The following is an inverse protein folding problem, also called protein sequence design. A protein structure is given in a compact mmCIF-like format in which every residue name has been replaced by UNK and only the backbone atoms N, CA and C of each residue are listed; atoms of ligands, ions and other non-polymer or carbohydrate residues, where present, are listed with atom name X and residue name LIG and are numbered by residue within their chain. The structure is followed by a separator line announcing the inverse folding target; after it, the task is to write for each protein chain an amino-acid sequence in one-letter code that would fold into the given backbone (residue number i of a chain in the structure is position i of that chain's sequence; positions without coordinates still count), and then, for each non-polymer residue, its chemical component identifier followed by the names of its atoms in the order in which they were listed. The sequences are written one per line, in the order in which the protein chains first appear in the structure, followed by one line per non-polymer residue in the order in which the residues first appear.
data_IF_511405846224
#
_entry.id   IF_511405846224
#
_cell.length_a   1.000
_cell.length_b   1.000
_cell.length_c   1.000
_cell.angle_alpha   90.00
_cell.angle_beta   90.00
_cell.angle_gamma   90.00
#
_symmetry.space_group_name_H-M   'P 1'
#
loop_
_entity.id
_entity.type
_entity.pdbx_description
1 polymer ?
#
# COMPACT_ATOMS: atom_id res chain seq x y z
N UNK A 1 9.47 26.54 1.92
CA UNK A 1 9.77 24.73 2.25
C UNK A 1 8.96 24.35 1.57
N UNK A 2 9.05 22.90 0.99
CA UNK A 2 7.95 22.54 0.16
C UNK A 2 7.88 21.55 1.43
N UNK A 3 6.27 21.28 0.90
CA UNK A 3 5.82 20.48 2.10
C UNK A 3 5.81 19.13 2.10
N UNK A 4 5.72 18.03 3.30
CA UNK A 4 6.68 17.23 2.79
C UNK A 4 5.18 15.57 2.51
N UNK A 5 5.99 15.22 1.38
CA UNK A 5 5.00 13.90 1.05
C UNK A 5 4.88 13.09 1.50
N UNK A 6 2.96 12.80 2.19
CA UNK A 6 2.64 11.60 2.87
C UNK A 6 2.42 10.75 1.83
N UNK A 7 2.45 9.41 1.25
CA UNK A 7 1.98 8.35 0.84
C UNK A 7 1.36 7.46 1.27
N UNK A 8 0.03 7.00 1.49
CA UNK A 8 -0.86 6.24 2.32
C UNK A 8 -1.93 5.90 1.68
N UNK A 9 -2.60 4.35 1.91
CA UNK A 9 -3.78 3.78 1.32
C UNK A 9 -3.95 2.72 1.60
N UNK A 10 -5.01 1.90 0.64
CA UNK A 10 -5.91 1.06 1.37
C UNK A 10 -6.29 -0.40 0.77
N UNK A 11 -5.93 -1.29 0.68
CA UNK A 11 -6.40 -2.14 -0.74
C UNK A 11 -7.94 -2.33 -0.67
N UNK A 12 -8.90 -2.56 -2.20
CA UNK A 12 -10.03 -2.31 -2.02
C UNK A 12 -10.67 -3.88 -1.71
N UNK A 13 -10.26 -4.40 -0.80
CA UNK A 13 -11.03 -5.85 -0.82
C UNK A 13 -12.53 -6.06 -0.37
N UNK A 14 -13.19 -4.91 -0.11
CA UNK A 14 -13.98 -4.56 0.78
C UNK A 14 -14.55 -3.04 0.95
N UNK A 15 -15.85 -2.66 1.37
CA UNK A 15 -15.77 -1.57 2.23
C UNK A 15 -15.33 -1.04 3.51
N UNK A 16 -14.59 -0.03 3.81
CA UNK A 16 -14.30 0.61 4.70
C UNK A 16 -15.12 0.00 6.03
N UNK A 17 -14.60 0.01 7.04
CA UNK A 17 -15.55 -0.01 8.42
C UNK A 17 -14.74 0.66 9.26
N UNK A 18 -15.80 0.93 10.38
CA UNK A 18 -15.14 1.74 12.06
C UNK A 18 -13.97 1.64 12.37
N UNK A 19 -13.28 0.19 12.12
CA UNK A 19 -11.70 -0.18 12.10
C UNK A 19 -11.03 1.05 11.85
N UNK A 20 -10.63 0.93 10.56
CA UNK A 20 -10.04 1.85 9.34
C UNK A 20 -10.90 3.26 9.27
N UNK A 21 -11.44 3.58 10.47
CA UNK A 21 -11.74 5.35 10.55
C UNK A 21 -10.98 5.56 11.27
N UNK A 22 -10.82 4.89 12.90
CA UNK A 22 -10.24 5.38 13.65
C UNK A 22 -8.63 4.65 13.73
N UNK A 23 -8.37 4.13 12.77
CA UNK A 23 -7.41 3.41 12.83
C UNK A 23 -6.22 3.96 12.19
N UNK A 24 -7.20 4.96 10.62
CA UNK A 24 -6.35 5.71 9.74
C UNK A 24 -7.24 6.64 9.45
N UNK A 25 -8.33 6.54 8.70
CA UNK A 25 -9.06 7.71 8.03
C UNK A 25 -8.72 9.18 8.75
N UNK A 26 -9.39 8.81 9.84
CA UNK A 26 -9.42 10.19 10.69
C UNK A 26 -8.11 10.88 10.73
N UNK A 27 -6.93 10.23 11.00
CA UNK A 27 -5.53 10.27 11.17
C UNK A 27 -5.20 11.37 9.51
N UNK A 28 -5.46 10.43 8.45
CA UNK A 28 -6.09 11.86 7.30
C UNK A 28 -6.04 12.66 7.19
N UNK A 29 -7.12 12.37 7.23
CA UNK A 29 -8.47 13.74 7.88
C UNK A 29 -7.88 15.29 8.32
N UNK A 30 -6.88 14.81 9.88
CA UNK A 30 -6.19 16.01 10.63
C UNK A 30 -5.21 16.18 9.80
N UNK A 31 -4.21 15.39 9.08
CA UNK A 31 -2.97 15.65 8.56
C UNK A 31 -3.40 16.57 7.04
N UNK A 32 -4.41 16.30 6.31
CA UNK A 32 -4.96 17.02 5.47
C UNK A 32 -5.01 18.42 5.26
N UNK A 33 -6.01 18.30 6.27
CA UNK A 33 -6.95 19.94 7.35
C UNK A 33 -5.67 20.56 7.89
N UNK A 34 -4.14 20.10 8.44
CA UNK A 34 -3.51 20.72 8.70
C UNK A 34 -2.81 22.13 7.86
N UNK A 35 -2.53 21.25 6.47
CA UNK A 35 -2.35 22.31 5.72
C UNK A 35 -0.42 21.54 5.45
N UNK A 36 0.02 21.09 6.23
CA UNK A 36 1.43 21.11 6.44
C UNK A 36 2.06 19.84 5.32
N UNK A 37 1.17 19.01 5.05
CA UNK A 37 1.37 17.96 4.46
C UNK A 37 0.80 18.13 3.04
N UNK A 38 2.00 17.27 2.00
CA UNK A 38 1.16 17.39 0.46
C UNK A 38 0.82 15.30 0.44
N UNK A 39 -0.39 15.42 0.66
CA UNK A 39 -0.51 13.67 0.67
C UNK A 39 -1.64 12.81 -0.52
N UNK A 40 -1.23 11.49 -0.65
CA UNK A 40 -1.20 11.04 -1.73
C UNK A 40 -1.87 9.72 -0.98
N UNK A 41 -3.59 9.72 -1.79
CA UNK A 41 -4.17 8.49 -1.21
C UNK A 41 -4.09 7.48 -2.35
N UNK A 42 -3.49 6.35 -2.17
CA UNK A 42 -3.48 4.81 -2.76
C UNK A 42 -4.90 4.01 -2.51
N UNK A 43 -5.00 3.87 -3.75
CA UNK A 43 -6.17 2.54 -3.28
C UNK A 43 -5.48 1.69 -4.27
N UNK A 44 -5.27 0.50 -3.66
CA UNK A 44 -4.01 -0.32 -3.77
C UNK A 44 -4.45 -1.76 -4.42
N UNK A 45 -5.51 -1.46 -5.40
CA UNK A 45 -6.16 -2.84 -6.45
C UNK A 45 -5.39 -3.89 -7.03
N UNK A 46 -3.81 -3.54 -7.24
CA UNK A 46 -2.75 -4.54 -7.84
C UNK A 46 -2.21 -5.29 -6.93
N UNK A 47 -1.87 -4.82 -6.05
CA UNK A 47 -1.64 -5.41 -4.27
C UNK A 47 -2.61 -6.47 -4.10
N UNK A 48 -4.20 -5.45 -4.22
CA UNK A 48 -5.47 -6.42 -3.55
C UNK A 48 -5.59 -8.06 -4.53
N UNK A 49 -4.49 -8.14 -5.36
CA UNK A 49 -4.83 -9.05 -6.23
C UNK A 49 -3.88 -10.46 -5.82
N UNK A 50 -3.00 -9.96 -4.92
CA UNK A 50 -2.17 -10.90 -4.54
C UNK A 50 -2.95 -11.94 -3.51
N UNK A 51 -3.94 -11.59 -3.23
CA UNK A 51 -4.25 -12.69 -2.62
C UNK A 51 -6.28 -12.82 -2.58
N UNK A 52 -6.40 -11.59 -3.66
CA UNK A 52 -7.86 -11.85 -4.36
C UNK A 52 -7.81 -11.99 -5.64
N UNK A 53 -6.83 -13.12 -6.05
CA UNK A 53 -7.11 -13.74 -7.65
C UNK A 53 -8.14 -13.78 -8.41
N UNK A 54 -8.44 -15.07 -7.14
CA UNK A 54 -9.70 -15.44 -7.37
C UNK A 54 -10.79 -14.90 -7.79
N UNK A 55 -10.78 -13.57 -7.07
CA UNK A 55 -12.35 -12.85 -7.44
C UNK A 55 -11.95 -11.23 -7.67
N UNK A 56 -11.37 -11.22 -8.83
CA UNK A 56 -11.04 -9.90 -9.66
C UNK A 56 -12.35 -9.12 -9.44
N UNK A 57 -13.11 -9.43 -9.84
CA UNK A 57 -14.58 -8.40 -9.55
C UNK A 57 -14.44 -8.08 -8.28
N UNK A 58 -14.47 -8.54 -7.45
CA UNK A 58 -14.78 -7.96 -6.50
C UNK A 58 -13.58 -6.66 -5.79
N UNK A 59 -12.66 -7.18 -6.47
CA UNK A 59 -11.78 -6.15 -6.12
C UNK A 59 -11.87 -4.51 -6.88
N UNK A 60 -12.45 -4.84 -8.45
CA UNK A 60 -12.84 -3.86 -9.11
C UNK A 60 -14.20 -3.11 -8.58
N UNK A 61 -14.72 -3.85 -8.16
CA UNK A 61 -16.53 -3.13 -8.09
C UNK A 61 -15.38 -2.56 -6.48
N UNK A 62 -15.07 -3.24 -5.63
CA UNK A 62 -14.71 -2.32 -4.37
C UNK A 62 -13.71 -0.93 -4.46
N UNK A 63 -13.07 -0.89 -5.65
CA UNK A 63 -12.14 0.37 -5.49
C UNK A 63 -13.27 1.49 -5.65
N UNK A 64 -14.50 1.59 -6.51
CA UNK A 64 -15.32 2.51 -5.99
C UNK A 64 -15.89 2.42 -4.51
N UNK A 65 -16.32 2.07 -4.40
CA UNK A 65 -16.47 1.98 -2.88
C UNK A 65 -15.71 2.47 -2.19
N UNK A 66 -14.03 2.17 -1.82
CA UNK A 66 -13.46 2.35 -0.76
C UNK A 66 -13.33 4.30 -1.08
N UNK A 67 -12.76 4.64 -2.56
CA UNK A 67 -12.68 5.97 -2.93
C UNK A 67 -13.90 6.69 -2.09
N UNK A 68 -15.39 6.06 -2.28
CA UNK A 68 -16.83 6.67 -1.61
C UNK A 68 -16.61 6.83 -0.17
N UNK A 69 -16.07 5.88 0.73
CA UNK A 69 -15.79 5.70 2.23
C UNK A 69 -14.76 7.11 2.18
N UNK A 70 -13.73 7.45 1.35
CA UNK A 70 -12.63 8.22 1.71
C UNK A 70 -13.32 9.80 1.61
N UNK A 71 -14.22 10.00 0.93
CA UNK A 71 -15.18 10.98 0.55
C UNK A 71 -15.65 11.25 2.00
N UNK A 72 -16.84 10.40 2.09
CA UNK A 72 -17.50 10.08 2.77
C UNK A 72 -16.62 10.65 4.76
N UNK A 73 -15.59 10.03 4.60
CA UNK A 73 -15.28 9.91 5.60
C UNK A 73 -14.63 12.01 6.07
N UNK A 74 -14.92 12.19 4.77
CA UNK A 74 -13.73 13.65 4.70
C UNK A 74 -12.60 14.11 4.18
N UNK A 75 -12.34 12.60 3.58
CA UNK A 75 -11.00 13.38 2.18
C UNK A 75 -11.73 14.35 1.27
N UNK A 76 -11.20 15.22 0.88
CA UNK A 76 -10.89 16.11 0.24
C UNK A 76 -10.13 16.15 -0.80
N UNK A 77 -10.46 16.04 -2.10
CA UNK A 77 -9.57 15.80 -3.29
C UNK A 77 -8.86 16.89 -4.13
N UNK A 78 -9.51 18.25 -3.44
CA UNK A 78 -8.74 19.49 -3.86
C UNK A 78 -7.75 19.92 -3.13
N UNK A 79 -7.77 18.49 -1.71
CA UNK A 79 -6.62 18.96 -0.97
C UNK A 79 -5.51 17.62 -0.44
N UNK A 80 -6.19 16.10 -1.03
CA UNK A 80 -5.16 15.35 -0.72
C UNK A 80 -5.58 14.37 -2.35
N UNK A 81 -4.42 14.05 -3.26
CA UNK A 81 -4.73 13.54 -4.38
C UNK A 81 -4.75 12.08 -4.16
N UNK A 82 -6.19 11.57 -4.72
CA UNK A 82 -6.75 10.16 -4.60
C UNK A 82 -6.30 9.38 -6.09
N UNK A 83 -5.41 8.57 -5.68
CA UNK A 83 -5.16 7.47 -7.05
C UNK A 83 -5.03 6.14 -7.06
N UNK A 84 -5.23 5.82 -8.22
CA UNK A 84 -5.94 3.51 -8.12
C UNK A 84 -4.18 3.29 -8.49
N UNK A 85 -3.70 2.22 -8.29
CA UNK A 85 -2.55 1.84 -7.95
C UNK A 85 -2.15 1.58 -9.70
N UNK A 86 -3.16 0.80 -10.37
CA UNK A 86 -3.42 0.53 -11.93
C UNK A 86 -3.71 0.87 -12.75
N UNK A 87 -3.82 2.45 -12.62
CA UNK A 87 -3.67 3.70 -13.61
C UNK A 87 -2.46 4.40 -13.05
N UNK A 88 -1.17 3.67 -12.38
CA UNK A 88 0.13 4.60 -12.67
C UNK A 88 1.43 3.57 -12.91
N UNK A 89 0.87 2.95 -14.52
CA UNK A 89 2.18 2.30 -14.87
C UNK A 89 3.50 2.29 -14.07
N UNK A 90 4.34 3.09 -14.31
CA UNK A 90 5.12 3.71 -13.60
C UNK A 90 5.79 2.62 -12.42
N UNK A 91 4.64 2.52 -11.60
CA UNK A 91 5.11 2.25 -9.91
C UNK A 91 5.18 0.35 -10.29
N UNK A 92 4.19 0.03 -11.36
CA UNK A 92 4.91 -1.35 -12.27
C UNK A 92 6.40 -1.42 -12.61
N UNK A 93 6.81 -0.63 -13.27
CA UNK A 93 7.91 -0.58 -13.61
C UNK A 93 8.93 -0.57 -12.90
N UNK A 94 9.07 0.25 -12.05
CA UNK A 94 9.75 0.45 -10.84
C UNK A 94 10.06 -0.91 -9.98
N UNK A 95 8.61 -1.18 -9.65
CA UNK A 95 8.86 -2.66 -9.19
C UNK A 95 9.66 -3.53 -9.81
N UNK A 96 9.75 -3.79 -11.11
CA UNK A 96 10.84 -4.89 -11.74
C UNK A 96 11.92 -4.49 -11.19
N UNK A 97 12.05 -2.89 -11.99
CA UNK A 97 13.54 -2.67 -11.14
C UNK A 97 14.27 -2.91 -10.03
N UNK A 98 13.29 -2.79 -9.05
CA UNK A 98 13.32 -3.34 -7.25
C UNK A 98 13.68 -4.85 -7.00
N UNK A 99 12.73 -5.39 -8.02
CA UNK A 99 13.01 -6.78 -7.58
C UNK A 99 14.44 -7.55 -8.09
N UNK A 100 15.07 -6.64 -9.14
CA UNK A 100 16.24 -7.37 -8.91
C UNK A 100 17.29 -7.28 -7.54
N UNK A 101 16.88 -5.51 -7.27
CA UNK A 101 17.45 -5.79 -5.56
C UNK A 101 17.56 -6.65 -4.49
N UNK A 102 16.09 -6.98 -4.48
CA UNK A 102 15.58 -8.12 -3.03
C UNK A 102 16.11 -9.76 -3.06
N UNK A 103 16.09 -10.33 -2.54
CA UNK A 103 16.37 -11.65 -2.55
C UNK A 103 15.10 -12.37 -1.92
N UNK A 104 14.76 -13.66 -2.71
CA UNK A 104 13.59 -14.39 -2.37
C UNK A 104 13.54 -14.06 -0.61
N UNK A 105 15.24 -14.96 -0.05
CA UNK A 105 15.23 -15.28 1.05
C UNK A 105 15.27 -14.13 1.98
N UNK A 106 15.42 -12.51 1.42
CA UNK A 106 15.23 -11.64 2.31
C UNK A 106 13.20 -11.71 2.64
N UNK A 107 12.40 -11.68 1.68
CA UNK A 107 11.30 -11.49 1.81
C UNK A 107 11.02 -12.44 2.45
N UNK A 108 11.48 -13.72 2.33
CA UNK A 108 10.35 -15.11 3.45
C UNK A 108 11.37 -14.64 5.13
N UNK A 109 12.48 -13.86 4.69
CA UNK A 109 12.47 -13.36 6.31
C UNK A 109 11.94 -12.23 7.21
N UNK A 110 11.25 -11.41 6.16
CA UNK A 110 10.39 -10.06 6.63
C UNK A 110 8.92 -10.60 7.90
N UNK A 111 9.11 -10.42 8.94
CA UNK A 111 8.28 -10.84 10.00
C UNK A 111 7.08 -10.70 9.40
N UNK A 112 6.33 -9.30 9.09
CA UNK A 112 5.08 -8.93 8.06
C UNK A 112 4.65 -10.03 7.17
N UNK A 113 5.53 -10.74 6.42
CA UNK A 113 5.51 -11.64 5.55
C UNK A 113 4.98 -13.17 5.55
N UNK A 114 6.18 -13.04 6.69
CA UNK A 114 5.97 -14.49 7.26
C UNK A 114 4.49 -14.77 8.12
N UNK A 115 4.33 -13.95 8.65
CA UNK A 115 2.82 -13.73 10.02
C UNK A 115 1.63 -14.04 8.46
N UNK A 116 1.48 -12.86 7.66
CA UNK A 116 0.50 -12.70 6.59
C UNK A 116 0.36 -14.29 6.01
N UNK A 117 1.60 -14.95 5.43
CA UNK A 117 1.52 -16.02 4.62
C UNK A 117 0.86 -17.30 5.76
N UNK A 118 1.03 -17.28 7.42
CA UNK A 118 0.52 -17.85 8.14
C UNK A 118 -1.19 -17.83 8.46
N UNK A 119 -1.15 -16.76 8.48
CA UNK A 119 -3.12 -16.66 8.50
C UNK A 119 -3.53 -16.89 7.35
N UNK A 120 -3.29 -16.86 6.12
CA UNK A 120 -3.58 -17.21 4.90
C UNK A 120 -3.15 -18.63 3.91
N UNK A 121 -3.02 -19.52 5.02
CA UNK A 121 -3.09 -20.69 4.73
C UNK A 121 -3.59 -21.56 4.13
N UNK A 122 -4.94 -21.46 4.38
CA UNK A 122 -5.84 -21.80 3.41
C UNK A 122 -6.60 -21.40 2.15
N UNK A 123 -6.08 -19.94 1.83
CA UNK A 123 -5.42 -19.60 0.30
C UNK A 123 -5.04 -20.05 -0.13
N UNK A 124 -3.29 -20.54 0.36
CA UNK A 124 -2.36 -20.75 -0.21
C UNK A 124 -1.91 -22.05 -0.53
N UNK A 125 -2.10 -22.88 0.34
CA UNK A 125 -1.69 -24.56 0.87
C UNK A 125 -0.59 -24.24 0.99
N UNK A 126 0.62 -25.27 0.39
CA UNK A 126 2.22 -25.21 0.68
C UNK A 126 2.75 -24.27 -0.17
N UNK A 127 2.26 -23.45 -1.05
CA UNK A 127 2.50 -22.98 -2.05
C UNK A 127 2.27 -21.41 -2.21
N UNK A 128 3.04 -20.30 -1.65
CA UNK A 128 2.87 -19.12 -1.78
C UNK A 128 3.28 -18.33 -3.17
N UNK A 129 2.03 -17.91 -3.81
CA UNK A 129 2.39 -17.05 -5.04
C UNK A 129 3.51 -16.27 -4.91
N UNK A 130 4.33 -15.60 -5.81
CA UNK A 130 5.15 -15.09 -6.34
C UNK A 130 4.90 -13.14 -6.03
N UNK A 131 4.01 -13.07 -6.66
CA UNK A 131 2.58 -11.47 -6.60
C UNK A 131 2.80 -11.49 -4.75
N UNK A 132 2.16 -12.71 -4.14
CA UNK A 132 1.85 -12.68 -3.02
C UNK A 132 3.46 -12.41 -1.94
N UNK A 133 4.46 -13.23 -2.42
CA UNK A 133 5.64 -12.98 -1.94
C UNK A 133 6.50 -11.81 -1.98
N UNK A 134 6.18 -11.03 -3.35
CA UNK A 134 6.82 -9.70 -3.80
C UNK A 134 6.36 -8.71 -3.62
N UNK A 135 5.10 -8.62 -3.02
CA UNK A 135 4.03 -7.55 -2.91
C UNK A 135 4.79 -6.44 -2.05
N UNK A 136 5.96 -6.63 -0.67
CA UNK A 136 7.16 -5.78 -0.36
C UNK A 136 7.86 -4.93 -1.04
N UNK A 137 7.87 -5.15 -2.52
CA UNK A 137 8.97 -4.59 -3.29
C UNK A 137 7.63 -3.57 -4.14
N UNK A 138 6.48 -3.84 -4.30
CA UNK A 138 5.49 -3.22 -5.18
C UNK A 138 5.47 -2.17 -3.82
N UNK A 139 5.38 -2.37 -2.83
CA UNK A 139 4.74 -1.60 -1.75
C UNK A 139 6.09 -0.14 -1.72
N UNK A 140 7.58 -0.71 -1.45
CA UNK A 140 8.32 0.23 -2.06
C UNK A 140 8.44 1.11 -2.69
N UNK A 141 7.81 0.56 -4.31
CA UNK A 141 8.04 1.56 -5.35
C UNK A 141 6.39 2.33 -5.25
N UNK A 142 5.45 2.42 -4.84
CA UNK A 142 3.74 3.05 -4.36
C UNK A 142 4.83 4.01 -3.22
N UNK A 143 5.74 3.97 -2.69
CA UNK A 143 6.25 5.06 -1.67
C UNK A 143 6.88 5.91 -2.59
N UNK A 144 7.69 4.96 -3.11
CA UNK A 144 9.06 5.86 -3.80
C UNK A 144 8.73 6.38 -4.87
N UNK A 145 7.66 6.29 -5.95
CA UNK A 145 7.17 6.91 -7.20
C UNK A 145 6.89 8.46 -7.17
N UNK A 146 6.08 8.63 -5.57
CA UNK A 146 5.62 9.37 -5.40
C UNK A 146 6.88 10.78 -4.16
N UNK A 147 7.98 10.23 -4.50
CA UNK A 147 9.11 10.54 -3.29
C UNK A 147 8.50 10.82 -1.58
N UNK A 148 7.55 9.77 -0.93
CA UNK A 148 7.35 9.87 -0.11
C UNK A 148 7.97 9.94 1.19
N UNK A 149 8.04 10.68 1.62
CA UNK A 149 8.99 10.90 3.01
C UNK A 149 8.48 10.44 4.04
N UNK A 150 7.09 10.42 4.21
CA UNK A 150 5.73 10.14 5.36
C UNK A 150 5.07 8.80 4.82
N UNK A 151 4.46 7.90 5.75
CA UNK A 151 4.46 6.62 5.42
C UNK A 151 3.55 6.59 6.94
N UNK A 152 2.37 7.04 7.75
CA UNK A 152 1.94 6.52 8.49
C UNK A 152 1.10 5.33 8.55
N UNK A 153 1.73 4.17 9.12
CA UNK A 153 1.07 3.24 9.45
C UNK A 153 1.22 2.27 10.83
N UNK A 154 0.53 1.20 10.97
CA UNK A 154 1.06 0.10 12.05
C UNK A 154 2.15 -0.14 12.21
N UNK A 155 2.34 -0.63 13.42
CA UNK A 155 3.82 -0.94 13.97
C UNK A 155 3.99 -2.59 13.22
N UNK A 156 2.84 -3.33 12.89
CA UNK A 156 3.06 -4.36 12.02
C UNK A 156 3.71 -4.36 11.06
N UNK A 157 3.41 -2.97 10.46
CA UNK A 157 4.20 -2.75 8.85
C UNK A 157 5.63 -2.28 9.05
N UNK A 158 5.98 -1.81 9.97
CA UNK A 158 7.49 -1.33 10.09
C UNK A 158 8.31 -2.44 9.70
N UNK A 159 8.15 -3.85 9.58
CA UNK A 159 9.23 -4.19 8.96
C UNK A 159 9.36 -4.03 7.47
N UNK A 160 8.25 -4.03 7.06
CA UNK A 160 8.05 -3.40 5.32
C UNK A 160 8.44 -2.01 5.01
N UNK A 161 8.61 -1.48 5.79
CA UNK A 161 8.68 0.52 5.84
C UNK A 161 10.12 -0.02 5.87
N UNK A 162 11.29 -0.38 6.52
CA UNK A 162 13.01 -0.66 6.79
C UNK A 162 12.74 -1.56 5.45
N UNK A 163 12.31 -2.47 5.39
CA UNK A 163 12.63 -3.05 3.78
C UNK A 163 12.73 -2.11 2.27
N UNK A 164 11.04 -1.00 2.46
CA UNK A 164 11.51 -0.42 1.71
C UNK A 164 12.97 0.84 1.53
N UNK A 165 13.45 1.29 2.57
CA UNK A 165 14.32 1.67 3.13
C UNK A 165 15.81 1.07 2.45
N UNK A 166 16.09 0.08 2.71
CA UNK A 166 17.41 -0.97 2.26
C UNK A 166 17.01 -1.25 0.72
N UNK A 167 16.13 -0.69 0.20
CA UNK A 167 15.91 -0.71 -1.57
C UNK A 167 15.95 0.32 -1.78
N UNK A 168 15.82 1.35 -1.06
CA UNK A 168 16.18 2.68 -1.49
C UNK A 168 17.66 2.60 -1.72
N UNK A 169 18.39 2.20 -0.59
CA UNK A 169 19.73 2.03 -0.38
C UNK A 169 20.51 1.95 -0.84
N UNK A 170 19.88 0.59 -2.08
CA UNK A 170 20.72 -0.45 -2.53
C UNK A 170 20.55 0.07 -4.38
N UNK A 171 19.05 1.40 -4.48
CA UNK A 171 18.82 1.87 -5.74
C UNK A 171 19.68 3.35 -6.02
N UNK A 172 20.25 3.72 -4.88
CA UNK A 172 20.79 5.29 -5.11
C UNK A 172 22.11 4.85 -5.03
#
# INVERSE_FOLDING_TARGET
MSKKRIVTGDRPTGRLHIGHYFGSLKNRVKMQNSGEYDQYILVADVQALTDNFNNPDKVRKNVREVVMDYLSCGIDPEKSTIYIQSMIPEVAELTVFYSNLVTIARLERNPTVKTEIAQKRDLFGESVTYGFLGYPVSQAADITCFNGELVPVGEDQLPLIEQCREIVRKFN
#
